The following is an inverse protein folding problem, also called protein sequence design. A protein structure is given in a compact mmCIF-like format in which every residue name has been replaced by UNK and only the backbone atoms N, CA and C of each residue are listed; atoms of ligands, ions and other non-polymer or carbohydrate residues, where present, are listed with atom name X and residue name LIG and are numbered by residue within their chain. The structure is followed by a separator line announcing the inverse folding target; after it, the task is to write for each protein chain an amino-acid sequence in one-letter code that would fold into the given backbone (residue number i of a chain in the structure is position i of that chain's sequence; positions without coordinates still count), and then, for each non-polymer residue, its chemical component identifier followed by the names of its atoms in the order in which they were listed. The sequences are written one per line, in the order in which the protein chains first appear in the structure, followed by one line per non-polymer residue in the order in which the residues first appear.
data_IF_203108637787
#
_entry.id   IF_203108637787
#
_cell.length_a   1.000
_cell.length_b   1.000
_cell.length_c   1.000
_cell.angle_alpha   90.00
_cell.angle_beta   90.00
_cell.angle_gamma   90.00
#
_symmetry.space_group_name_H-M   'P 1'
#
loop_
_entity.id
_entity.type
_entity.pdbx_description
1 polymer ?
#
# COMPACT_ATOMS: atom_id res chain seq x y z
N UNK A 1 9.54 -3.25 9.43
CA UNK A 1 10.04 -2.86 8.40
C UNK A 1 9.63 -3.45 7.13
N UNK A 2 8.85 -2.78 6.29
CA UNK A 2 8.13 -3.39 4.72
C UNK A 2 8.91 -3.29 3.95
N UNK A 3 9.57 -4.79 3.58
CA UNK A 3 10.70 -5.15 2.41
C UNK A 3 9.78 -4.86 0.98
N UNK A 4 10.37 -3.75 0.76
CA UNK A 4 10.11 -3.39 -0.98
C UNK A 4 11.39 -4.38 -1.61
N UNK A 5 10.40 -5.34 -2.67
CA UNK A 5 10.83 -6.16 -2.95
C UNK A 5 11.13 -5.46 -4.66
N UNK A 6 12.27 -5.08 -5.05
CA UNK A 6 12.51 -4.68 -6.21
C UNK A 6 12.43 -6.24 -7.47
N UNK A 7 11.55 -5.86 -7.85
CA UNK A 7 11.41 -7.16 -8.83
C UNK A 7 12.47 -7.86 -9.70
N UNK A 8 13.74 -8.52 -9.31
CA UNK A 8 14.83 -8.64 -10.35
C UNK A 8 14.80 -9.66 -10.77
N UNK A 9 13.78 -10.72 -10.62
CA UNK A 9 13.40 -11.56 -11.60
C UNK A 9 11.90 -11.00 -12.61
N UNK A 10 12.06 -11.92 -13.93
CA UNK A 10 10.83 -12.20 -14.44
C UNK A 10 9.47 -12.61 -14.32
N UNK A 11 9.40 -13.28 -12.85
CA UNK A 11 8.26 -13.79 -12.82
C UNK A 11 8.51 -13.87 -11.08
N UNK A 12 7.93 -12.72 -10.50
CA UNK A 12 8.29 -12.57 -8.84
C UNK A 12 7.17 -13.68 -8.55
N UNK A 13 7.45 -14.30 -7.22
CA UNK A 13 6.28 -15.29 -6.69
C UNK A 13 5.96 -14.15 -5.08
N UNK A 14 4.83 -14.04 -4.88
CA UNK A 14 4.72 -13.42 -3.89
C UNK A 14 4.33 -14.45 -2.93
N UNK A 15 4.33 -14.87 -1.39
CA UNK A 15 3.64 -15.79 -0.86
C UNK A 15 2.43 -15.51 -0.06
N UNK A 16 1.79 -15.73 0.97
CA UNK A 16 0.39 -16.01 1.56
C UNK A 16 1.18 -15.11 2.75
N UNK A 17 0.17 -13.63 2.93
CA UNK A 17 0.64 -13.00 3.56
C UNK A 17 1.82 -11.90 3.91
N UNK A 18 2.55 -11.92 2.53
CA UNK A 18 3.30 -10.61 2.60
C UNK A 18 2.78 -9.70 1.46
N UNK A 19 3.13 -8.33 2.04
CA UNK A 19 2.32 -7.24 1.60
C UNK A 19 3.30 -6.80 0.62
N UNK A 20 3.03 -6.30 -0.23
CA UNK A 20 3.75 -5.99 -1.64
C UNK A 20 3.80 -4.45 -2.31
N UNK A 21 4.25 -3.87 -2.88
CA UNK A 21 4.03 -2.33 -3.51
C UNK A 21 4.96 -2.48 -4.51
N UNK A 22 3.92 -2.09 -5.52
CA UNK A 22 4.59 -2.15 -7.23
C UNK A 22 4.63 -0.49 -7.65
N UNK A 23 5.76 -0.03 -8.16
CA UNK A 23 6.00 0.98 -8.92
C UNK A 23 6.22 0.76 -10.29
N UNK A 24 5.35 1.75 -10.51
CA UNK A 24 5.60 1.42 -12.29
C UNK A 24 7.16 2.51 -13.01
N UNK A 25 7.64 2.49 -13.96
CA UNK A 25 8.92 3.49 -14.64
C UNK A 25 8.14 4.17 -15.55
N UNK A 26 8.83 5.38 -16.28
CA UNK A 26 8.61 6.11 -17.22
C UNK A 26 7.76 5.23 -17.98
N UNK A 27 8.04 3.70 -18.37
CA UNK A 27 7.48 3.37 -19.23
C UNK A 27 6.09 2.85 -18.90
N UNK A 28 5.51 2.75 -18.12
CA UNK A 28 4.76 2.35 -17.15
C UNK A 28 4.84 0.49 -16.60
N UNK A 29 4.15 -0.06 -16.51
CA UNK A 29 3.72 -0.98 -15.89
C UNK A 29 2.42 -2.05 -16.25
N UNK A 30 2.70 -2.96 -16.67
CA UNK A 30 1.38 -4.32 -16.94
C UNK A 30 1.80 -5.37 -16.47
N UNK A 31 1.08 -6.07 -15.72
CA UNK A 31 1.63 -7.18 -14.31
C UNK A 31 0.08 -8.26 -14.68
N UNK A 32 0.46 -9.31 -14.52
CA UNK A 32 -0.94 -10.35 -14.69
C UNK A 32 -0.30 -11.20 -13.57
N UNK A 33 -1.39 -11.42 -12.29
CA UNK A 33 -0.95 -12.45 -11.60
C UNK A 33 -2.08 -13.66 -11.61
N UNK A 34 -1.59 -14.75 -11.38
CA UNK A 34 -1.71 -15.87 -11.11
C UNK A 34 -2.26 -16.50 -9.70
N UNK A 35 -2.56 -16.22 -9.19
CA UNK A 35 -3.53 -16.87 -7.32
C UNK A 35 -3.44 -18.51 -7.30
N UNK A 36 -3.16 -18.75 -6.37
CA UNK A 36 -2.86 -20.68 -6.42
C UNK A 36 -4.50 -20.36 -5.18
N UNK A 37 -5.73 -20.15 -5.45
CA UNK A 37 -7.00 -19.81 -4.30
C UNK A 37 -8.26 -19.49 -5.50
N UNK A 38 -8.68 -20.31 -5.38
CA UNK A 38 -10.24 -20.07 -6.25
C UNK A 38 -11.25 -18.55 -5.13
N UNK A 39 -10.74 -18.20 -4.49
CA UNK A 39 -11.58 -17.26 -3.62
C UNK A 39 -10.37 -16.52 -2.88
N UNK A 40 -9.39 -15.85 -3.75
CA UNK A 40 -8.53 -15.20 -3.55
C UNK A 40 -9.00 -13.41 -3.19
N UNK A 41 -8.42 -13.37 -1.67
CA UNK A 41 -8.77 -12.31 -1.03
C UNK A 41 -7.56 -11.21 -0.34
N UNK A 42 -7.44 -10.18 -0.92
CA UNK A 42 -6.03 -9.02 -0.91
C UNK A 42 -6.75 -8.08 0.03
N UNK A 43 -6.00 -7.69 0.84
CA UNK A 43 -5.94 -6.60 2.09
C UNK A 43 -5.15 -5.48 1.15
N UNK A 44 -6.10 -4.22 1.49
CA UNK A 44 -5.44 -3.22 1.18
C UNK A 44 -4.49 -2.81 2.35
N UNK A 45 -3.48 -1.93 2.29
CA UNK A 45 -2.92 -1.12 3.16
C UNK A 45 -3.13 0.64 3.08
N UNK A 46 -3.08 1.00 1.79
CA UNK A 46 -3.20 1.60 1.33
C UNK A 46 -4.74 2.02 1.09
N UNK A 47 -5.37 3.40 0.87
CA UNK A 47 -6.61 3.92 0.17
C UNK A 47 -7.62 3.45 0.93
N UNK A 48 -9.00 3.60 0.38
CA UNK A 48 -10.43 3.22 1.05
C UNK A 48 -10.75 2.83 1.89
N UNK A 49 -9.98 1.21 1.60
CA UNK A 49 -10.64 -0.49 2.17
C UNK A 49 -9.54 -0.58 2.82
N UNK A 50 -8.47 0.05 3.36
CA UNK A 50 -7.23 -0.12 4.03
C UNK A 50 -7.40 -0.82 5.50
N UNK A 51 -6.98 -1.62 5.87
CA UNK A 51 -6.68 -2.45 7.19
C UNK A 51 -6.49 -0.96 8.39
N UNK A 52 -5.48 -0.30 7.76
CA UNK A 52 -5.29 1.00 8.51
C UNK A 52 -6.29 2.15 8.97
N UNK A 53 -7.83 1.81 8.11
CA UNK A 53 -8.74 2.54 8.94
C UNK A 53 -9.37 1.63 10.04
N UNK A 54 -8.59 1.85 11.22
CA UNK A 54 -9.08 1.46 12.37
C UNK A 54 -9.07 2.59 13.60
N UNK A 55 -9.09 2.03 14.36
CA UNK A 55 -9.77 2.79 15.64
C UNK A 55 -7.86 3.79 15.64
N UNK A 56 -8.67 4.94 15.69
CA UNK A 56 -7.36 6.05 15.78
C UNK A 56 -6.27 5.70 16.94
N UNK A 57 -6.71 5.89 18.25
CA UNK A 57 -5.83 5.00 19.06
C UNK A 57 -4.58 3.99 18.99
N UNK A 58 -4.93 2.96 18.09
CA UNK A 58 -4.31 1.79 18.06
C UNK A 58 -2.65 2.76 17.06
N UNK A 59 -3.37 3.64 16.24
CA UNK A 59 -2.44 3.73 15.15
C UNK A 59 -1.37 4.50 16.13
N UNK A 60 -2.11 5.67 16.36
CA UNK A 60 -0.77 6.64 17.60
C UNK A 60 -0.47 5.66 18.50
N UNK A 61 -0.46 4.41 19.23
CA UNK A 61 0.40 3.58 20.02
C UNK A 61 1.18 2.71 19.25
N UNK A 62 0.73 2.28 17.62
CA UNK A 62 1.46 1.74 17.17
C UNK A 62 2.93 1.83 16.55
N UNK A 63 2.54 2.89 15.59
CA UNK A 63 3.35 4.02 15.52
C UNK A 63 4.11 4.96 15.89
N UNK A 64 3.71 5.17 17.30
CA UNK A 64 4.51 6.36 18.24
C UNK A 64 4.19 7.80 17.74
N UNK A 65 2.99 8.02 16.87
CA UNK A 65 2.04 9.26 16.36
C UNK A 65 1.14 10.08 17.16
N UNK A 66 1.24 11.47 17.10
CA UNK A 66 0.62 12.06 17.59
C UNK A 66 -0.99 12.10 17.18
N UNK A 67 -2.01 12.74 17.56
CA UNK A 67 -3.37 12.90 16.95
C UNK A 67 -3.50 13.41 15.31
N UNK A 68 -2.68 14.65 15.34
CA UNK A 68 -2.89 15.38 13.75
C UNK A 68 -2.08 14.71 12.45
N UNK A 69 -0.94 14.13 13.26
CA UNK A 69 -0.53 12.91 11.89
C UNK A 69 -1.50 12.04 11.50
N UNK A 70 -1.86 11.29 12.96
CA UNK A 70 -3.17 9.94 12.59
C UNK A 70 -4.26 10.46 12.48
N UNK A 71 -4.86 12.16 12.06
CA UNK A 71 -6.11 12.23 11.70
C UNK A 71 -5.82 12.44 10.14
N UNK A 72 -4.90 13.24 9.76
CA UNK A 72 -4.26 13.23 8.69
C UNK A 72 -3.81 12.03 7.90
N UNK A 73 -3.51 11.18 8.43
CA UNK A 73 -2.85 10.14 7.96
C UNK A 73 -4.81 9.33 7.35
N UNK A 74 -5.64 9.27 8.42
CA UNK A 74 -6.44 8.85 8.00
C UNK A 74 -7.56 9.30 6.95
N UNK A 75 -7.11 10.52 6.78
CA UNK A 75 -7.82 11.05 6.23
C UNK A 75 -7.86 11.03 4.50
N UNK A 76 -6.27 10.80 4.96
CA UNK A 76 -5.66 10.55 3.60
C UNK A 76 -6.07 8.63 2.81
N UNK A 77 -6.15 8.13 3.73
CA UNK A 77 -6.72 7.04 3.64
C UNK A 77 -8.46 7.30 3.02
N UNK A 78 -9.00 7.98 3.47
CA UNK A 78 -10.16 7.74 3.05
C UNK A 78 -10.63 8.64 1.61
N UNK A 79 -10.04 9.44 1.24
CA UNK A 79 -9.75 9.61 -0.12
C UNK A 79 -8.84 9.46 -0.94
N UNK A 80 -7.75 8.35 -0.86
CA UNK A 80 -6.90 7.62 -1.36
C UNK A 80 -7.52 6.09 -2.20
N UNK A 81 -6.44 6.26 -3.42
CA UNK A 81 -6.61 5.10 -4.54
C UNK A 81 -5.21 4.09 -4.12
N UNK A 82 -5.56 2.51 -4.53
CA UNK A 82 -4.39 2.19 -3.82
C UNK A 82 -3.81 1.80 -5.02
N UNK A 83 -3.94 2.87 -6.35
CA UNK A 83 -2.96 3.00 -6.96
C UNK A 83 -2.94 4.47 -7.19
N UNK A 84 -1.57 4.72 -6.59
CA UNK A 84 -1.51 6.36 -6.74
C UNK A 84 -0.86 7.19 -7.98
N UNK A 85 -0.85 7.50 -8.92
CA UNK A 85 -0.19 8.81 -9.89
C UNK A 85 0.75 9.40 -9.03
N UNK A 86 1.57 9.73 -10.20
CA UNK A 86 3.44 9.68 -9.89
C UNK A 86 2.40 11.32 -9.31
N UNK A 87 3.17 11.84 -7.99
CA UNK A 87 2.54 13.24 -7.54
C UNK A 87 3.98 14.10 -7.74
N UNK A 88 3.74 15.18 -8.67
CA UNK A 88 5.24 16.02 -8.55
C UNK A 88 5.38 16.47 -6.87
N UNK A 89 6.38 15.56 -6.40
CA UNK A 89 7.01 15.68 -5.05
C UNK A 89 8.43 16.88 -5.32
N UNK A 90 8.21 17.47 -6.27
CA UNK A 90 9.20 18.68 -7.01
C UNK A 90 8.66 20.00 -7.31
N UNK A 91 8.16 20.30 -6.85
CA UNK A 91 7.55 21.64 -7.55
C UNK A 91 8.36 22.61 -5.74
N UNK A 92 9.91 23.31 -6.16
CA UNK A 92 10.50 24.20 -5.44
C UNK A 92 10.46 25.10 -5.76
#
# INVERSE_FOLDING_TARGET
MVNIWEFEKSYPIVLELFAVVVSADEQGIELVSIVTSTRAVVGEIGGKNSILKTIPSILQMSFNVSQEPTQHFLQMLETGTIIVPPMNLYQS
#
